data_IF_164888036112
#
_entry.id   IF_164888036112
#
_cell.length_a   1.000
_cell.length_b   1.000
_cell.length_c   1.000
_cell.angle_alpha   90.00
_cell.angle_beta   90.00
_cell.angle_gamma   90.00
#
_symmetry.space_group_name_H-M   'P 1'
#
loop_
_entity.id
_entity.type
_entity.pdbx_description
1 polymer ?
#
# COMPACT_ATOMS: atom_id res chain seq x y z
N UNK A 1 -17.14 -80.72 -21.21
CA UNK A 1 -16.27 -79.83 -20.85
C UNK A 1 -16.73 -80.10 -18.95
N UNK A 2 -15.73 -80.85 -17.56
CA UNK A 2 -16.64 -81.21 -16.69
C UNK A 2 -16.73 -80.14 -15.87
N UNK A 3 -18.07 -80.74 -14.65
CA UNK A 3 -18.37 -79.35 -14.08
C UNK A 3 -17.42 -79.07 -13.12
N UNK A 4 -16.74 -79.88 -12.83
CA UNK A 4 -15.16 -79.50 -12.42
C UNK A 4 -14.48 -77.81 -12.73
N UNK A 5 -14.09 -78.16 -14.09
CA UNK A 5 -13.41 -76.62 -14.76
C UNK A 5 -14.62 -75.73 -15.07
N UNK A 6 -16.27 -75.79 -15.15
CA UNK A 6 -16.95 -74.78 -14.97
C UNK A 6 -16.87 -73.79 -13.77
N UNK A 7 -16.88 -74.47 -12.62
CA UNK A 7 -17.00 -73.67 -11.09
C UNK A 7 -15.29 -73.02 -11.48
N UNK A 8 -14.45 -73.54 -11.89
CA UNK A 8 -12.98 -73.32 -12.19
C UNK A 8 -13.02 -71.79 -12.38
N UNK A 9 -13.52 -71.75 -13.56
CA UNK A 9 -14.03 -70.58 -14.43
C UNK A 9 -14.80 -69.40 -13.92
N UNK A 10 -15.75 -70.72 -12.65
CA UNK A 10 -17.14 -69.63 -12.63
C UNK A 10 -16.06 -68.99 -11.18
N UNK A 11 -15.82 -68.94 -11.09
CA UNK A 11 -14.95 -68.88 -9.71
C UNK A 11 -14.02 -67.50 -9.92
N UNK A 12 -12.81 -68.33 -10.77
CA UNK A 12 -12.07 -67.10 -11.64
C UNK A 12 -12.77 -65.74 -11.69
N UNK A 13 -13.85 -65.97 -12.51
CA UNK A 13 -14.66 -64.70 -13.09
C UNK A 13 -15.38 -63.94 -11.85
N UNK A 14 -16.00 -64.56 -10.87
CA UNK A 14 -15.96 -63.86 -9.84
C UNK A 14 -15.42 -63.12 -8.59
N UNK A 15 -14.22 -64.02 -8.63
CA UNK A 15 -12.71 -63.36 -8.04
C UNK A 15 -12.24 -61.75 -8.96
N UNK A 16 -12.35 -62.07 -10.46
CA UNK A 16 -12.15 -60.75 -11.61
C UNK A 16 -12.78 -60.31 -11.45
N UNK A 17 -14.17 -59.88 -11.20
CA UNK A 17 -15.54 -58.94 -10.81
C UNK A 17 -15.08 -57.97 -9.61
N UNK A 18 -14.90 -58.73 -8.45
CA UNK A 18 -15.15 -58.77 -7.07
C UNK A 18 -13.80 -57.01 -7.13
N UNK A 19 -12.61 -58.11 -7.40
CA UNK A 19 -11.16 -57.35 -7.54
C UNK A 19 -11.48 -56.18 -8.70
N UNK A 20 -12.36 -55.98 -9.65
CA UNK A 20 -12.04 -55.44 -10.30
C UNK A 20 -12.60 -54.05 -10.35
N UNK A 21 -14.06 -54.35 -9.69
CA UNK A 21 -14.85 -53.40 -8.92
C UNK A 21 -14.45 -52.93 -7.68
N UNK A 22 -13.69 -53.57 -6.87
CA UNK A 22 -12.77 -52.57 -5.83
C UNK A 22 -12.22 -51.92 -6.37
N UNK A 23 -11.08 -52.08 -7.46
CA UNK A 23 -10.21 -51.06 -7.75
C UNK A 23 -10.78 -49.92 -8.50
N UNK A 24 -12.13 -50.41 -9.37
CA UNK A 24 -12.86 -49.12 -9.95
C UNK A 24 -13.49 -48.42 -9.36
N UNK A 25 -14.09 -48.76 -7.95
CA UNK A 25 -14.41 -48.18 -6.53
C UNK A 25 -13.82 -46.94 -6.42
N UNK A 26 -12.13 -47.85 -6.03
CA UNK A 26 -11.18 -47.39 -5.32
C UNK A 26 -10.33 -45.77 -6.19
N UNK A 27 -10.44 -46.06 -7.18
CA UNK A 27 -9.91 -45.00 -8.81
C UNK A 27 -11.49 -44.17 -8.74
N UNK A 28 -12.02 -44.24 -8.75
CA UNK A 28 -13.69 -43.47 -8.48
C UNK A 28 -13.08 -42.87 -7.41
N UNK A 29 -12.75 -43.38 -5.86
CA UNK A 29 -13.11 -42.08 -4.76
C UNK A 29 -11.52 -41.49 -4.68
N UNK A 30 -10.36 -41.96 -5.08
CA UNK A 30 -9.44 -41.32 -5.90
C UNK A 30 -9.39 -39.87 -6.34
N UNK A 31 -10.51 -40.00 -7.37
CA UNK A 31 -10.63 -39.25 -8.23
C UNK A 31 -11.40 -37.43 -7.38
N UNK A 32 -11.91 -37.69 -7.26
CA UNK A 32 -12.69 -37.05 -5.93
C UNK A 32 -11.91 -36.47 -4.68
N UNK A 33 -10.73 -36.07 -4.74
CA UNK A 33 -9.51 -35.73 -3.63
C UNK A 33 -9.27 -33.85 -4.55
N UNK A 34 -10.30 -33.62 -4.77
CA UNK A 34 -10.00 -32.00 -4.89
C UNK A 34 -9.73 -31.28 -3.51
N UNK A 35 -9.04 -31.78 -2.34
CA UNK A 35 -8.16 -31.24 -1.29
C UNK A 35 -7.86 -29.61 -2.15
N UNK A 36 -8.30 -28.87 -1.83
CA UNK A 36 -7.68 -27.38 -1.99
C UNK A 36 -6.10 -27.57 -1.54
N UNK A 37 -5.46 -27.33 -2.18
CA UNK A 37 -3.54 -27.65 -1.82
C UNK A 37 -2.88 -26.52 -1.01
N UNK A 38 -3.69 -26.96 0.21
CA UNK A 38 -2.48 -25.70 1.25
C UNK A 38 -1.28 -26.32 1.02
N UNK A 39 -0.79 -25.23 0.55
CA UNK A 39 0.96 -25.66 0.63
C UNK A 39 1.26 -24.98 2.08
N UNK A 40 2.07 -25.59 2.40
CA UNK A 40 3.01 -25.43 4.20
C UNK A 40 4.35 -25.02 3.70
N UNK A 41 4.89 -24.31 3.91
CA UNK A 41 6.14 -23.56 4.08
C UNK A 41 6.45 -23.44 5.49
N UNK A 42 7.47 -24.13 5.62
CA UNK A 42 8.45 -23.26 6.98
C UNK A 42 9.14 -22.00 6.98
N UNK A 43 9.81 -21.82 5.77
CA UNK A 43 10.19 -20.01 5.14
C UNK A 43 9.94 -20.08 3.85
N UNK A 44 9.72 -19.23 3.26
CA UNK A 44 9.62 -18.54 1.68
C UNK A 44 10.81 -17.46 1.79
N UNK A 45 11.95 -17.91 1.06
CA UNK A 45 12.94 -16.97 0.14
C UNK A 45 12.75 -16.41 -1.36
N UNK A 46 12.15 -15.15 -1.69
CA UNK A 46 11.45 -14.53 -2.65
C UNK A 46 11.58 -13.67 -2.71
N UNK A 47 11.78 -13.09 -4.16
CA UNK A 47 11.87 -11.48 -4.23
C UNK A 47 10.75 -10.64 -4.23
N UNK A 48 9.45 -11.29 -4.56
CA UNK A 48 8.08 -10.72 -5.07
C UNK A 48 7.50 -11.65 -4.40
N UNK A 49 6.22 -11.16 -3.76
CA UNK A 49 4.64 -12.29 -3.53
C UNK A 49 3.36 -11.47 -3.95
N UNK A 50 2.71 -12.13 -4.77
CA UNK A 50 1.22 -11.24 -5.49
C UNK A 50 -0.05 -11.97 -4.88
N UNK A 51 -0.51 -11.43 -3.77
CA UNK A 51 -1.80 -11.82 -3.66
C UNK A 51 -2.81 -11.53 -4.56
N UNK A 52 -3.49 -12.48 -4.98
CA UNK A 52 -4.75 -12.24 -6.05
C UNK A 52 -6.15 -12.36 -5.69
N UNK A 53 -6.87 -11.75 -6.44
CA UNK A 53 -8.35 -12.60 -5.76
C UNK A 53 -8.78 -13.35 -6.56
N UNK A 54 -9.95 -14.05 -6.38
CA UNK A 54 -10.40 -15.42 -7.58
C UNK A 54 -10.33 -14.78 -8.91
N UNK A 55 -10.58 -13.62 -9.38
CA UNK A 55 -10.32 -13.32 -11.10
C UNK A 55 -8.69 -12.72 -11.63
N UNK A 56 -7.69 -13.31 -10.20
CA UNK A 56 -6.38 -13.09 -10.64
C UNK A 56 -5.85 -11.45 -10.52
N UNK A 57 -6.86 -10.41 -10.14
CA UNK A 57 -6.38 -9.50 -9.74
C UNK A 57 -5.69 -9.22 -8.78
N UNK A 58 -4.82 -8.50 -8.91
CA UNK A 58 -3.90 -8.21 -7.55
C UNK A 58 -4.85 -6.86 -6.25
N UNK A 59 -4.43 -7.84 -4.78
CA UNK A 59 -4.62 -7.31 -4.07
C UNK A 59 -3.71 -6.90 -2.68
N UNK A 60 -2.44 -7.52 -3.03
CA UNK A 60 -1.16 -6.79 -2.42
C UNK A 60 0.27 -7.39 -3.58
N UNK A 61 1.31 -6.29 -3.12
CA UNK A 61 2.47 -7.07 -3.90
C UNK A 61 3.26 -6.94 -3.01
N UNK A 62 4.10 -7.79 -2.12
CA UNK A 62 5.34 -7.70 -1.15
C UNK A 62 6.59 -7.78 -2.41
N UNK A 63 7.14 -6.82 -1.95
CA UNK A 63 8.44 -6.93 -3.00
C UNK A 63 9.59 -6.18 -2.70
N UNK A 64 10.90 -6.30 -3.21
CA UNK A 64 12.25 -5.58 -2.69
C UNK A 64 12.34 -4.70 -4.27
N UNK A 65 12.87 -3.65 -3.82
CA UNK A 65 13.19 -2.30 -4.46
C UNK A 65 13.14 -2.55 -5.88
N UNK A 66 13.56 -3.15 -6.57
CA UNK A 66 14.09 -3.35 -8.16
C UNK A 66 12.75 -4.21 -8.37
N UNK A 67 11.92 -4.87 -7.80
CA UNK A 67 10.50 -5.44 -8.28
C UNK A 67 9.20 -4.76 -7.73
N UNK A 68 9.24 -3.70 -7.14
CA UNK A 68 8.10 -2.79 -6.95
C UNK A 68 7.05 -2.59 -7.83
N UNK A 69 5.79 -2.93 -7.74
CA UNK A 69 4.53 -2.41 -8.55
C UNK A 69 4.46 -0.81 -8.72
N UNK A 70 4.51 -0.63 -9.56
CA UNK A 70 4.16 0.91 -9.98
C UNK A 70 3.38 1.66 -10.01
N UNK A 71 2.24 0.63 -9.57
CA UNK A 71 0.82 1.02 -9.19
C UNK A 71 -0.17 0.84 -10.20
N UNK A 72 -1.84 0.97 -10.15
CA UNK A 72 -2.22 1.39 -11.11
C UNK A 72 -3.43 1.98 -10.30
N UNK A 73 -3.76 2.81 -11.37
CA UNK A 73 -4.90 3.89 -11.09
C UNK A 73 -6.04 4.08 -12.61
N UNK A 74 -7.35 3.99 -11.96
CA UNK A 74 -8.52 3.76 -13.00
C UNK A 74 -7.94 2.96 -14.33
N UNK A 75 -7.44 1.76 -14.04
CA UNK A 75 -7.04 0.65 -14.70
C UNK A 75 -5.79 1.35 -15.40
N UNK A 76 -5.39 2.56 -15.78
CA UNK A 76 -3.98 2.62 -16.04
C UNK A 76 -2.83 2.60 -14.86
N UNK A 77 -1.68 1.63 -15.51
CA UNK A 77 -0.17 1.56 -15.33
C UNK A 77 -0.04 3.20 -15.27
N UNK A 78 0.24 2.91 -13.46
CA UNK A 78 1.32 4.59 -13.22
C UNK A 78 3.28 4.10 -14.07
N UNK A 79 3.85 5.59 -14.06
CA UNK A 79 5.02 5.54 -14.81
C UNK A 79 6.07 4.19 -13.19
N UNK A 80 6.93 3.74 -14.06
CA UNK A 80 7.55 3.65 -13.21
C UNK A 80 8.69 4.34 -12.45
N UNK A 81 8.79 3.73 -10.94
CA UNK A 81 9.84 4.64 -10.04
C UNK A 81 10.38 4.57 -9.36
N UNK A 82 11.44 4.60 -8.59
CA UNK A 82 12.44 3.91 -7.70
C UNK A 82 11.57 4.07 -6.36
N UNK A 83 11.09 2.95 -5.53
CA UNK A 83 11.07 3.21 -4.28
C UNK A 83 11.55 1.52 -3.52
N UNK A 84 11.59 2.03 -1.95
CA UNK A 84 12.05 0.85 -1.36
C UNK A 84 11.47 -0.54 -1.53
N UNK A 85 12.28 -1.43 -0.83
CA UNK A 85 11.12 -2.62 -0.27
C UNK A 85 9.86 -2.30 0.33
N UNK A 86 9.02 -2.73 0.46
CA UNK A 86 7.79 -2.59 0.36
C UNK A 86 6.58 -3.54 0.08
N UNK A 87 5.49 -3.31 0.62
CA UNK A 87 3.97 -3.50 0.55
C UNK A 87 3.04 -2.62 -0.37
N UNK A 88 2.71 -2.98 -1.44
CA UNK A 88 1.18 -2.53 -1.93
C UNK A 88 0.09 -2.83 -1.93
N UNK A 89 -1.22 -2.30 -2.05
CA UNK A 89 -2.00 -2.37 -1.76
C UNK A 89 -3.21 -2.31 -3.12
N UNK A 90 -4.04 -2.85 -3.37
CA UNK A 90 -5.08 -2.39 -4.32
C UNK A 90 -6.74 -3.06 -3.93
N UNK A 91 -7.15 -2.08 -4.50
CA UNK A 91 -8.89 -2.27 -3.97
C UNK A 91 -9.75 -2.92 -4.89
N UNK A 92 -10.55 -3.14 -4.85
CA UNK A 92 -11.49 -4.31 -5.73
C UNK A 92 -12.33 -3.81 -6.79
N UNK A 93 -11.01 -2.33 -6.89
CA UNK A 93 -11.34 -1.79 -8.48
C UNK A 93 -10.27 -2.09 -9.59
N UNK A 94 -9.15 -2.24 -8.67
CA UNK A 94 -7.58 -2.74 -9.26
C UNK A 94 -6.52 -1.35 -8.87
N UNK A 95 -7.46 -0.43 -8.12
CA UNK A 95 -6.36 0.44 -8.39
C UNK A 95 -5.41 0.71 -7.27
N UNK A 96 -4.38 0.90 -6.90
CA UNK A 96 -3.08 1.17 -5.87
C UNK A 96 -4.16 1.85 -4.71
N UNK A 97 -4.43 1.52 -4.02
CA UNK A 97 -4.57 2.05 -2.51
C UNK A 97 -4.21 2.86 -1.18
N UNK A 98 -2.49 2.85 -1.29
CA UNK A 98 -1.32 2.75 -0.49
C UNK A 98 -0.67 1.84 -0.03
N UNK A 99 0.59 1.77 0.85
CA UNK A 99 1.22 0.80 1.02
C UNK A 99 1.94 1.13 1.88
N UNK A 100 3.49 -0.01 2.15
CA UNK A 100 4.01 0.14 3.48
C UNK A 100 5.62 0.48 2.50
N UNK A 101 6.34 0.92 3.07
CA UNK A 101 7.97 1.03 2.53
C UNK A 101 8.95 1.29 4.25
N UNK A 102 9.78 0.61 4.00
CA UNK A 102 10.04 0.77 5.09
C UNK A 102 11.96 -0.18 4.74
N UNK A 103 12.74 0.92 5.19
CA UNK A 103 14.55 1.05 4.80
C UNK A 103 15.00 1.87 5.51
N UNK A 104 16.35 1.47 5.54
CA UNK A 104 17.62 2.66 6.16
C UNK A 104 19.10 2.01 5.69
N UNK A 105 19.82 2.68 6.10
CA UNK A 105 21.08 2.62 5.71
C UNK A 105 22.05 3.80 5.86
N UNK A 106 22.92 3.50 5.85
CA UNK A 106 24.10 5.07 6.37
C UNK A 106 23.81 6.43 6.04
N UNK A 107 22.82 6.70 5.18
CA UNK A 107 22.95 8.00 5.28
C UNK A 107 20.98 8.67 5.59
N UNK A 108 20.11 7.67 5.35
CA UNK A 108 18.80 7.63 5.33
C UNK A 108 18.17 6.74 6.22
N UNK A 109 16.82 6.90 6.89
CA UNK A 109 16.38 5.95 7.74
C UNK A 109 15.20 6.35 7.55
N UNK A 110 13.78 5.33 6.99
CA UNK A 110 12.35 5.88 7.10
C UNK A 110 11.31 4.89 7.42
N UNK A 111 10.38 4.63 7.51
CA UNK A 111 9.15 4.59 7.12
C UNK A 111 7.86 5.29 6.72
N UNK A 112 7.46 4.86 5.99
CA UNK A 112 5.67 5.23 5.77
C UNK A 112 4.79 4.25 5.12
N UNK A 113 3.83 4.29 5.85
CA UNK A 113 1.97 3.40 5.69
C UNK A 113 1.72 4.91 5.21
N UNK A 114 1.12 4.45 4.13
CA UNK A 114 0.27 5.22 3.26
C UNK A 114 -1.04 4.92 3.09
N UNK A 115 -2.05 5.50 3.30
CA UNK A 115 -3.49 5.31 2.75
C UNK A 115 -3.87 6.41 1.96
N UNK A 116 -4.27 5.91 0.67
CA UNK A 116 -4.90 6.72 -0.30
C UNK A 116 -6.22 6.59 -0.44
N UNK A 117 -6.80 7.81 -1.27
CA UNK A 117 -8.02 8.46 -1.08
C UNK A 117 -8.81 7.30 -1.99
N UNK A 118 -9.97 6.64 -2.63
CA UNK A 118 -10.34 6.05 -3.44
C UNK A 118 -9.91 7.01 -4.78
N UNK A 119 -9.64 6.13 -5.98
CA UNK A 119 -9.51 7.05 -6.73
C UNK A 119 -8.63 8.22 -6.58
N UNK A 120 -7.66 8.90 -5.65
CA UNK A 120 -7.25 10.30 -6.00
C UNK A 120 -5.55 9.27 -4.79
N UNK A 121 -5.14 10.34 -4.31
CA UNK A 121 -3.71 9.97 -3.81
C UNK A 121 -3.86 10.18 -2.28
N UNK A 122 -2.81 10.71 -1.47
CA UNK A 122 -2.36 10.04 0.39
C UNK A 122 -3.34 11.48 0.41
N UNK A 123 -4.18 10.82 2.05
CA UNK A 123 -4.99 11.27 2.56
C UNK A 123 -4.43 10.85 3.73
N UNK A 124 -3.74 9.93 4.48
CA UNK A 124 -2.93 9.44 5.72
C UNK A 124 -1.64 8.72 5.62
N UNK A 125 -0.17 8.86 6.26
CA UNK A 125 0.42 8.78 6.52
C UNK A 125 0.79 8.11 8.21
N UNK A 126 1.36 7.05 8.70
CA UNK A 126 1.79 7.25 9.49
C UNK A 126 3.61 6.90 9.07
N UNK A 127 4.59 7.94 9.63
CA UNK A 127 5.21 8.53 8.84
C UNK A 127 7.06 8.30 9.83
N UNK A 128 7.64 7.92 9.57
CA UNK A 128 9.12 8.06 10.13
C UNK A 128 10.40 8.55 9.27
N UNK A 129 11.42 9.67 9.29
CA UNK A 129 12.00 9.76 8.52
C UNK A 129 13.41 10.31 9.18
N UNK A 130 14.53 9.71 8.92
CA UNK A 130 15.73 10.78 9.33
C UNK A 130 16.95 10.72 8.71
N UNK A 131 17.47 11.41 8.90
CA UNK A 131 19.34 11.73 8.67
C UNK A 131 20.21 10.40 9.53
N UNK A 132 20.54 9.60 9.16
CA UNK A 132 21.53 9.10 10.30
C UNK A 132 22.55 9.16 10.74
N UNK A 133 23.37 10.51 9.46
CA UNK A 133 24.81 10.90 9.93
C UNK A 133 24.12 12.36 10.78
N UNK A 134 23.45 12.91 11.06
CA UNK A 134 22.99 13.77 11.70
C UNK A 134 21.95 13.66 13.07
N UNK A 135 21.39 12.36 12.82
CA UNK A 135 19.89 12.00 13.72
C UNK A 135 18.77 12.78 13.81
N UNK A 136 18.46 14.00 12.61
CA UNK A 136 17.58 14.63 12.95
C UNK A 136 16.47 13.82 12.28
N UNK A 137 15.24 13.72 12.89
CA UNK A 137 14.14 12.66 12.59
C UNK A 137 13.04 13.55 12.88
N UNK A 138 11.89 12.87 11.85
CA UNK A 138 10.41 13.93 11.91
C UNK A 138 9.76 12.23 12.15
N UNK A 139 8.86 11.87 12.84
CA UNK A 139 8.04 10.66 13.05
C UNK A 139 6.77 11.05 13.81
N UNK A 140 5.96 10.64 12.96
CA UNK A 140 4.44 10.67 13.13
C UNK A 140 3.04 10.39 12.50
N UNK A 141 1.96 10.73 12.81
CA UNK A 141 0.97 10.59 11.83
C UNK A 141 0.67 11.98 11.54
N UNK A 142 0.23 11.81 10.16
CA UNK A 142 0.36 13.25 9.43
C UNK A 142 -1.07 12.84 8.62
N UNK A 143 -2.10 13.77 8.32
CA UNK A 143 -3.14 13.67 7.59
C UNK A 143 -3.25 15.29 6.67
N UNK A 144 -3.79 14.65 5.54
CA UNK A 144 -4.20 15.79 4.45
C UNK A 144 -5.55 15.06 4.22
N UNK A 145 -5.95 16.53 3.37
CA UNK A 145 -7.47 16.82 2.69
C UNK A 145 -7.35 17.56 1.35
N UNK A 146 -8.12 16.84 0.17
CA UNK A 146 -8.43 17.91 -1.12
C UNK A 146 -9.10 18.76 -1.08
N UNK A 147 -8.88 19.86 -1.19
CA UNK A 147 -10.50 20.72 -1.38
C UNK A 147 -11.29 20.40 -2.13
N UNK A 148 -10.97 19.80 -3.18
CA UNK A 148 -11.54 19.68 -4.60
C UNK A 148 -11.71 17.89 -5.06
N UNK A 149 -12.91 17.25 -5.22
CA UNK A 149 -12.87 16.28 -5.45
C UNK A 149 -12.58 15.51 -7.49
N UNK A 150 -12.08 14.60 -7.49
CA UNK A 150 -11.89 14.38 -8.70
C UNK A 150 -10.96 15.02 -9.49
N UNK A 151 -10.13 15.57 -8.58
CA UNK A 151 -8.80 16.23 -9.39
C UNK A 151 -7.49 15.29 -9.96
N UNK A 152 -7.22 14.04 -9.77
CA UNK A 152 -6.17 13.36 -9.88
C UNK A 152 -5.55 13.36 -11.42
N UNK A 153 -6.64 13.38 -12.35
CA UNK A 153 -6.07 13.37 -13.46
C UNK A 153 -5.74 14.59 -14.11
N UNK A 154 -6.42 15.68 -14.00
CA UNK A 154 -6.00 16.89 -14.00
C UNK A 154 -4.64 17.38 -13.10
N UNK A 155 -4.51 16.95 -11.93
CA UNK A 155 -3.55 17.34 -11.18
C UNK A 155 -2.10 16.57 -11.84
N UNK A 156 -2.17 15.34 -12.37
CA UNK A 156 -1.23 14.74 -12.85
C UNK A 156 -0.81 15.09 -14.47
N UNK A 157 -1.49 15.48 -15.24
CA UNK A 157 -1.37 16.37 -16.16
C UNK A 157 -0.44 17.65 -15.76
N UNK A 158 -1.09 18.32 -14.83
CA UNK A 158 -0.21 19.58 -14.28
C UNK A 158 1.22 19.83 -13.87
N UNK A 159 1.26 17.90 -13.27
CA UNK A 159 2.75 17.57 -12.90
C UNK A 159 3.75 17.47 -14.39
N UNK A 160 3.14 16.67 -14.95
CA UNK A 160 3.72 16.44 -16.33
C UNK A 160 4.35 17.61 -16.88
N UNK A 161 3.41 18.67 -17.08
CA UNK A 161 3.91 19.30 -17.72
C UNK A 161 4.97 20.32 -16.71
N UNK A 162 4.93 20.69 -15.25
CA UNK A 162 5.77 21.14 -14.47
C UNK A 162 7.60 20.10 -15.13
N UNK A 163 7.27 19.23 -14.98
CA UNK A 163 8.18 18.42 -15.24
C UNK A 163 9.01 18.97 -16.60
N UNK A 164 8.77 19.80 -17.32
CA UNK A 164 9.02 20.11 -18.26
C UNK A 164 9.61 21.38 -18.51
N UNK A 165 9.36 22.16 -17.57
CA UNK A 165 9.82 23.40 -17.16
C UNK A 165 11.34 23.39 -16.58
N UNK A 166 12.37 24.16 -17.41
CA UNK A 166 13.77 24.46 -17.00
C UNK A 166 13.54 25.27 -15.97
N UNK A 167 13.15 26.63 -15.73
CA UNK A 167 13.17 27.10 -14.73
C UNK A 167 12.71 27.49 -13.14
N UNK A 168 12.92 27.59 -12.31
CA UNK A 168 12.32 27.44 -10.94
C UNK A 168 11.18 28.44 -10.92
N UNK A 169 11.34 29.56 -11.14
CA UNK A 169 9.83 30.26 -10.81
C UNK A 169 8.98 30.20 -11.74
N UNK A 170 9.25 29.70 -12.83
CA UNK A 170 7.32 29.36 -13.71
C UNK A 170 7.19 28.46 -12.96
N UNK A 171 8.46 26.93 -12.54
CA UNK A 171 7.33 26.08 -11.63
C UNK A 171 6.92 26.49 -10.73
N UNK A 172 7.48 27.54 -9.37
CA UNK A 172 6.89 28.20 -8.17
C UNK A 172 5.75 28.69 -8.82
N UNK A 173 5.49 29.29 -9.91
CA UNK A 173 4.01 30.29 -10.38
C UNK A 173 3.07 29.20 -10.48
N UNK A 174 3.56 28.39 -11.35
CA UNK A 174 2.24 26.96 -11.36
C UNK A 174 2.20 26.45 -10.55
N UNK A 175 3.18 26.03 -9.37
CA UNK A 175 2.62 25.29 -8.30
C UNK A 175 1.51 26.22 -7.57
N UNK A 176 2.12 27.43 -7.07
CA UNK A 176 1.05 28.80 -6.50
C UNK A 176 -0.35 28.31 -7.37
N UNK A 177 -0.20 27.96 -8.70
CA UNK A 177 -1.73 28.42 -9.08
C UNK A 177 -2.19 26.76 -9.32
N UNK A 178 -1.81 26.16 -8.85
CA UNK A 178 -2.40 24.33 -8.84
C UNK A 178 -2.87 24.51 -7.48
N UNK A 179 -2.34 25.17 -6.23
CA UNK A 179 -2.63 25.10 -5.04
C UNK A 179 -4.40 26.23 -4.86
N UNK A 180 -3.78 27.58 -5.94
CA UNK A 180 -5.08 28.25 -5.66
C UNK A 180 -6.29 27.56 -6.63
N UNK A 181 -6.07 26.89 -7.43
CA UNK A 181 -7.01 25.58 -7.91
C UNK A 181 -7.67 24.75 -7.76
N UNK A 182 -7.26 24.49 -5.92
CA UNK A 182 -7.58 23.54 -5.19
C UNK A 182 -7.24 21.76 -6.12
N UNK A 183 -6.22 21.80 -6.44
CA UNK A 183 -5.29 20.89 -7.14
C UNK A 183 -4.58 19.86 -5.81
N UNK A 184 -3.76 20.80 -5.41
CA UNK A 184 -3.17 20.18 -3.81
C UNK A 184 -4.05 20.02 -2.94
N UNK A 185 -3.04 18.94 -1.81
CA UNK A 185 -4.18 18.82 -0.86
C UNK A 185 -3.31 19.51 0.09
N UNK A 186 -3.88 20.20 1.17
CA UNK A 186 -3.52 20.38 2.35
C UNK A 186 -3.47 20.00 3.85
N UNK A 187 -2.53 20.10 4.15
CA UNK A 187 -2.32 19.67 5.79
C UNK A 187 -3.16 20.12 6.84
N UNK A 188 -3.74 19.15 7.05
CA UNK A 188 -4.66 19.13 8.40
C UNK A 188 -4.61 19.19 10.10
N UNK A 189 -3.55 17.90 9.98
CA UNK A 189 -3.01 17.39 11.57
C UNK A 189 -2.06 16.47 11.26
N UNK A 190 -1.34 17.52 12.02
CA UNK A 190 0.09 16.15 12.23
C UNK A 190 0.20 15.87 14.19
N UNK A 191 0.22 15.18 14.17
CA UNK A 191 0.62 14.29 15.34
C UNK A 191 2.49 13.45 15.45
N UNK A 192 2.94 14.28 16.26
CA UNK A 192 4.69 13.47 16.55
C UNK A 192 5.25 14.54 16.62
N UNK A 193 6.73 14.05 16.04
CA UNK A 193 7.89 15.12 16.60
C UNK A 193 8.71 15.27 15.31
N UNK A 194 8.37 16.77 15.27
CA UNK A 194 9.03 17.40 13.74
C UNK A 194 10.28 18.01 13.93
N UNK A 195 10.89 18.26 12.53
CA UNK A 195 12.52 18.41 12.17
C UNK A 195 13.03 19.46 13.02
N UNK A 196 12.24 20.25 13.34
CA UNK A 196 12.64 21.60 14.58
C UNK A 196 12.30 21.15 15.93
N UNK A 197 11.97 19.68 16.44
CA UNK A 197 12.04 19.11 17.71
C UNK A 197 10.98 19.29 18.54
N UNK A 198 9.84 19.98 17.99
CA UNK A 198 8.86 20.31 18.54
C UNK A 198 8.11 18.60 18.26
N UNK A 199 7.46 18.34 19.57
CA UNK A 199 6.52 17.00 19.82
C UNK A 199 5.18 17.26 20.32
N UNK A 200 4.14 17.38 19.43
CA UNK A 200 3.07 17.46 19.44
C UNK A 200 1.83 17.36 18.38
N UNK A 201 0.96 17.78 18.55
CA UNK A 201 -0.11 17.97 18.33
C UNK A 201 -0.17 19.36 17.52
N UNK A 202 -0.34 19.32 15.98
CA UNK A 202 -0.58 20.58 14.99
C UNK A 202 -1.67 20.13 14.42
N UNK A 203 -2.40 21.43 14.13
CA UNK A 203 -3.47 21.63 13.16
C UNK A 203 -4.21 22.59 12.68
N UNK A 204 -4.38 22.56 11.29
CA UNK A 204 -4.22 23.52 10.39
C UNK A 204 -5.54 23.66 9.93
N UNK A 205 -6.08 24.98 9.44
CA UNK A 205 -7.61 24.90 8.69
C UNK A 205 -7.61 24.96 7.23
N UNK A 206 -8.63 24.57 6.89
CA UNK A 206 -9.26 23.94 5.50
C UNK A 206 -8.00 24.66 3.92
N UNK A 207 -7.07 25.86 4.38
CA UNK A 207 -6.20 26.49 3.56
C UNK A 207 -4.85 26.34 3.83
N UNK A 208 -4.89 24.98 4.91
CA UNK A 208 -3.47 24.70 5.64
C UNK A 208 -2.88 25.58 6.44
N UNK A 209 -3.55 26.53 7.05
CA UNK A 209 -2.64 27.99 7.81
C UNK A 209 -3.03 27.02 9.66
N UNK A 210 -2.42 26.83 10.52
CA UNK A 210 -2.02 26.69 11.69
C UNK A 210 -3.52 27.62 12.35
N UNK A 211 -4.02 26.70 13.01
CA UNK A 211 -4.60 26.85 14.40
C UNK A 211 -4.63 26.55 15.22
N UNK A 212 -4.31 25.44 15.95
CA UNK A 212 -3.93 24.93 17.06
C UNK A 212 -2.52 24.38 17.55
N UNK A 213 -1.72 24.42 18.22
CA UNK A 213 -0.64 23.71 18.54
C UNK A 213 -0.12 23.52 19.88
N UNK A 214 -0.17 22.23 20.14
CA UNK A 214 0.07 21.29 21.21
C UNK A 214 0.98 20.88 21.61
N UNK A 215 2.35 21.08 22.48
CA UNK A 215 3.25 20.92 22.02
C UNK A 215 4.16 20.78 23.22
N UNK A 216 5.39 19.96 23.19
CA UNK A 216 6.40 20.19 24.07
C UNK A 216 7.48 20.75 23.25
N UNK A 217 8.16 21.83 23.20
CA UNK A 217 9.67 22.44 22.12
C UNK A 217 10.80 22.04 22.47
N UNK A 218 11.46 22.35 21.37
CA UNK A 218 12.99 21.94 21.60
C UNK A 218 13.76 21.83 23.26
N UNK A 219 13.31 23.05 24.13
CA UNK A 219 13.78 23.27 24.89
C UNK A 219 12.36 22.63 26.70
N UNK A 220 11.92 21.42 25.94
CA UNK A 220 11.14 20.91 27.02
C UNK A 220 10.01 21.73 27.89
N UNK A 221 9.88 22.89 27.25
CA UNK A 221 8.69 23.43 27.77
C UNK A 221 7.38 23.46 27.00
N UNK A 222 6.66 22.87 27.81
CA UNK A 222 4.73 22.88 27.59
C UNK A 222 4.39 24.39 26.69
N UNK A 223 3.40 24.08 25.44
CA UNK A 223 2.95 25.16 24.81
C UNK A 223 1.77 24.72 24.45
N UNK A 224 0.70 25.49 24.78
CA UNK A 224 -0.50 25.64 24.05
C UNK A 224 -0.57 27.09 23.33
N UNK A 225 -0.76 26.63 21.85
CA UNK A 225 -1.27 27.83 20.91
C UNK A 225 -2.52 28.12 20.32
N UNK A 226 -3.35 29.04 20.48
CA UNK A 226 -4.58 29.21 19.58
C UNK A 226 -4.25 30.29 18.73
N UNK A 227 -4.34 30.17 17.24
CA UNK A 227 -3.97 31.02 16.46
C UNK A 227 -4.99 31.55 15.85
N UNK A 228 -4.94 33.03 15.23
CA UNK A 228 -5.81 33.82 14.37
C UNK A 228 -6.06 33.91 13.42
N UNK A 229 -6.79 34.14 12.30
CA UNK A 229 -6.90 34.02 10.72
C UNK A 229 -5.43 34.69 10.18
N UNK A 230 -4.94 35.66 11.15
CA UNK A 230 -3.62 36.22 10.85
C UNK A 230 -2.23 35.46 11.21
N UNK A 231 -2.45 34.32 11.89
CA UNK A 231 -1.61 33.72 12.40
C UNK A 231 -1.09 33.85 13.40
N UNK A 232 -1.39 34.96 14.62
CA UNK A 232 -1.20 35.50 15.47
C UNK A 232 -1.78 34.64 16.78
N UNK A 233 -0.66 34.72 17.94
CA UNK A 233 -1.62 33.68 19.10
C UNK A 233 -2.95 34.60 19.76
N UNK A 234 -3.47 34.09 19.88
CA UNK A 234 -5.25 34.66 20.31
C UNK A 234 -5.11 34.31 21.72
N UNK A 235 -4.13 33.28 22.17
CA UNK A 235 -3.92 32.73 23.53
C UNK A 235 -2.80 31.43 23.01
#
# INVERSE_FOLDING_TARGET
>A
MTEKSLKRKLNFLTTYVIVSSLAFIIFILSGFRDKEKKESFDELTVKKINVVGEKGDLRMVISNEHRQHPGIMNGEKLPDRERSSGIIFFNSSGDECGGLVYDGNEKDAGLVLSVDKFRDDQIMQLQYMENTQNYDRKYGLQIWDYPKEKTFNERMRRFKELDKLKNKEEQQQAIKKMKTDSLLMEDRLFIGKNFNKDVGLFIKDQKGKPRIKIYVDKNNEAKIEILGEDGKAVK
#
